data_IF_664157696513
#
_entry.id   IF_664157696513
#
_cell.length_a   1.000
_cell.length_b   1.000
_cell.length_c   1.000
_cell.angle_alpha   90.00
_cell.angle_beta   90.00
_cell.angle_gamma   90.00
#
_symmetry.space_group_name_H-M   'P 1'
#
loop_
_entity.id
_entity.type
_entity.pdbx_description
1 polymer ?
#
# COMPACT_ATOMS: atom_id res chain seq x y z
N UNK A 1 -36.12 -7.40 -5.97
CA UNK A 1 -35.45 -8.60 -5.86
C UNK A 1 -34.35 -8.79 -6.77
N UNK A 2 -32.96 -8.48 -6.47
CA UNK A 2 -32.27 -9.35 -8.20
C UNK A 2 -31.87 -10.86 -7.34
N UNK A 3 -32.08 -11.14 -7.95
CA UNK A 3 -32.04 -13.05 -7.90
C UNK A 3 -30.01 -13.14 -7.69
N UNK A 4 -29.56 -12.79 -6.26
CA UNK A 4 -28.36 -13.60 -6.04
C UNK A 4 -27.62 -14.74 -6.93
N UNK A 5 -26.93 -15.03 -7.41
CA UNK A 5 -26.61 -16.56 -7.97
C UNK A 5 -25.73 -17.26 -6.49
N UNK A 6 -26.10 -18.35 -6.71
CA UNK A 6 -25.43 -19.20 -5.82
C UNK A 6 -24.21 -19.61 -6.54
N UNK A 7 -22.93 -19.55 -5.38
CA UNK A 7 -21.59 -20.09 -5.70
C UNK A 7 -21.82 -21.67 -6.18
N UNK A 8 -22.21 -22.56 -6.18
CA UNK A 8 -22.36 -23.74 -6.39
C UNK A 8 -23.12 -23.68 -7.75
N UNK A 9 -23.16 -22.86 -8.15
CA UNK A 9 -24.21 -22.59 -10.01
C UNK A 9 -23.17 -21.60 -10.52
N UNK A 10 -21.89 -21.72 -9.77
CA UNK A 10 -21.41 -20.42 -10.73
C UNK A 10 -20.16 -21.64 -11.83
N UNK A 11 -20.72 -23.00 -11.62
CA UNK A 11 -19.74 -23.88 -12.96
C UNK A 11 -20.35 -24.22 -13.87
N UNK A 12 -21.69 -23.37 -13.87
CA UNK A 12 -23.03 -23.47 -15.46
C UNK A 12 -22.47 -21.94 -15.73
N UNK A 13 -21.57 -21.31 -15.51
CA UNK A 13 -21.15 -19.99 -16.18
C UNK A 13 -20.13 -20.18 -16.88
N UNK A 14 -19.50 -19.48 -18.33
CA UNK A 14 -18.26 -19.49 -18.90
C UNK A 14 -17.35 -19.28 -18.05
N UNK A 15 -16.46 -19.57 -18.23
CA UNK A 15 -15.14 -18.89 -17.72
C UNK A 15 -14.95 -17.60 -16.91
N UNK A 16 -15.10 -16.74 -18.56
CA UNK A 16 -14.61 -15.62 -18.10
C UNK A 16 -15.73 -14.55 -17.20
N UNK A 17 -17.39 -15.19 -17.21
CA UNK A 17 -18.31 -15.00 -15.92
C UNK A 17 -18.19 -15.37 -14.84
N UNK A 18 -17.19 -15.99 -14.33
CA UNK A 18 -17.25 -16.53 -12.79
C UNK A 18 -16.40 -15.56 -11.81
N UNK A 19 -16.96 -15.95 -10.48
CA UNK A 19 -16.29 -15.01 -9.44
C UNK A 19 -15.02 -14.73 -9.54
N UNK A 20 -14.08 -15.72 -10.21
CA UNK A 20 -12.60 -15.70 -9.96
C UNK A 20 -12.15 -14.51 -11.17
N UNK A 21 -13.22 -14.48 -12.70
CA UNK A 21 -12.37 -13.64 -13.48
C UNK A 21 -13.25 -12.69 -12.72
N UNK A 22 -13.59 -12.27 -12.29
CA UNK A 22 -14.28 -10.64 -12.16
C UNK A 22 -13.02 -10.91 -10.47
N UNK A 23 -12.70 -11.14 -10.10
CA UNK A 23 -11.46 -10.76 -9.25
C UNK A 23 -10.43 -10.02 -9.89
N UNK A 24 -10.31 -11.44 -10.97
CA UNK A 24 -8.41 -10.91 -12.14
C UNK A 24 -9.10 -9.47 -12.61
N UNK A 25 -10.12 -9.03 -13.08
CA UNK A 25 -10.75 -7.94 -13.31
C UNK A 25 -10.31 -6.89 -13.02
N UNK A 26 -10.66 -6.89 -11.85
CA UNK A 26 -10.69 -5.83 -10.75
C UNK A 26 -9.44 -5.54 -9.69
N UNK A 27 -8.45 -6.35 -10.30
CA UNK A 27 -7.09 -6.35 -9.87
C UNK A 27 -6.42 -6.33 -10.85
N UNK A 28 -6.29 -6.18 -12.22
CA UNK A 28 -6.29 -5.43 -13.55
C UNK A 28 -6.46 -3.77 -13.01
N UNK A 29 -8.14 -3.33 -13.05
CA UNK A 29 -8.29 -2.06 -13.02
C UNK A 29 -7.83 -1.03 -11.98
N UNK A 30 -7.65 -1.91 -11.04
CA UNK A 30 -7.15 -0.82 -10.09
C UNK A 30 -5.79 -0.44 -10.08
N UNK A 31 -5.01 -0.67 -10.23
CA UNK A 31 -3.38 -0.77 -10.31
C UNK A 31 -3.15 0.14 -11.95
N UNK A 32 -4.33 0.25 -12.73
CA UNK A 32 -4.28 1.37 -13.89
C UNK A 32 -4.23 2.56 -13.37
N UNK A 33 -5.10 3.17 -12.36
CA UNK A 33 -5.76 4.63 -11.85
C UNK A 33 -4.56 4.75 -10.39
N UNK A 34 -3.83 3.53 -10.08
CA UNK A 34 -3.22 3.82 -9.04
C UNK A 34 -2.08 3.84 -8.93
N UNK A 35 -1.07 2.72 -10.49
CA UNK A 35 0.29 3.32 -10.59
C UNK A 35 0.13 4.62 -11.19
N UNK A 36 -0.59 4.78 -11.75
CA UNK A 36 -0.66 6.15 -12.93
C UNK A 36 -0.73 7.46 -11.63
N UNK A 37 -1.41 7.54 -11.03
CA UNK A 37 -1.60 8.09 -9.72
C UNK A 37 -0.02 8.38 -9.36
N UNK A 38 0.66 7.63 -8.76
CA UNK A 38 1.58 7.40 -8.50
C UNK A 38 2.66 7.65 -9.05
N UNK A 39 2.79 7.37 -10.07
CA UNK A 39 4.09 8.21 -10.93
C UNK A 39 3.72 9.46 -11.34
N UNK A 40 2.76 10.20 -11.85
CA UNK A 40 2.59 11.51 -12.15
C UNK A 40 2.52 12.44 -10.73
N UNK A 41 1.71 12.06 -9.82
CA UNK A 41 1.73 13.05 -8.63
C UNK A 41 2.46 13.92 -8.28
N UNK A 42 4.27 13.64 -7.74
CA UNK A 42 5.14 14.23 -7.82
C UNK A 42 5.56 15.21 -8.71
N UNK A 43 5.78 15.23 -9.91
CA UNK A 43 5.14 15.95 -11.00
C UNK A 43 4.43 17.36 -11.04
N UNK A 44 3.95 16.20 -11.07
CA UNK A 44 2.02 17.29 -11.23
C UNK A 44 2.01 18.43 -10.18
N UNK A 45 1.89 17.74 -9.24
CA UNK A 45 1.61 18.68 -7.83
C UNK A 45 2.76 19.67 -8.13
N UNK A 46 4.23 20.15 -8.56
CA UNK A 46 5.33 20.69 -8.69
C UNK A 46 5.01 21.38 -9.81
N UNK A 47 5.01 21.22 -11.09
CA UNK A 47 5.12 21.69 -11.88
C UNK A 47 3.76 22.28 -12.45
N UNK A 48 2.40 21.51 -12.19
CA UNK A 48 1.33 22.43 -12.95
C UNK A 48 0.86 23.19 -11.33
N UNK A 49 0.92 22.70 -10.08
CA UNK A 49 0.16 22.99 -8.71
C UNK A 49 0.73 23.95 -7.86
N UNK A 50 2.23 24.05 -8.31
CA UNK A 50 3.38 24.78 -7.69
C UNK A 50 3.28 24.28 -5.91
N UNK A 51 3.12 23.47 -5.61
CA UNK A 51 3.29 22.81 -4.46
C UNK A 51 4.74 23.23 -3.33
N UNK A 52 4.89 22.98 -2.78
CA UNK A 52 5.73 22.76 -1.30
C UNK A 52 5.52 21.59 -0.64
N UNK A 53 6.86 21.33 0.19
CA UNK A 53 6.66 20.36 0.71
C UNK A 53 5.39 20.17 2.62
N UNK A 54 4.88 21.49 2.30
CA UNK A 54 3.20 21.99 3.36
C UNK A 54 2.43 21.03 2.34
N UNK A 55 2.25 21.55 1.40
CA UNK A 55 0.99 20.93 0.17
C UNK A 55 1.37 19.38 0.19
N UNK A 56 1.87 18.95 -0.47
CA UNK A 56 2.35 17.91 -0.36
C UNK A 56 2.30 16.90 1.19
N UNK A 57 2.37 17.21 1.94
CA UNK A 57 2.45 16.79 3.54
C UNK A 57 0.91 16.71 3.76
N UNK A 58 -0.11 17.66 3.42
CA UNK A 58 -1.41 17.79 3.91
C UNK A 58 -1.92 16.62 2.45
N UNK A 59 -1.74 16.56 1.19
CA UNK A 59 -2.23 15.85 0.34
C UNK A 59 -2.10 14.89 0.74
N UNK A 60 -0.98 14.04 1.09
CA UNK A 60 -0.76 12.71 2.14
C UNK A 60 -1.62 12.82 3.05
N UNK A 61 -1.37 13.47 4.28
CA UNK A 61 -2.62 13.48 5.31
C UNK A 61 -3.45 13.16 4.73
N UNK A 62 -4.93 14.02 3.98
CA UNK A 62 -5.87 13.28 3.35
C UNK A 62 -5.94 12.26 2.68
N UNK A 63 -4.92 11.26 2.08
CA UNK A 63 -4.87 10.34 1.66
C UNK A 63 -5.08 9.31 2.36
N UNK A 64 -4.55 9.66 3.37
CA UNK A 64 -4.45 8.54 4.38
C UNK A 64 -5.66 8.44 5.72
N UNK A 65 -6.43 9.19 5.38
CA UNK A 65 -8.19 9.61 6.21
C UNK A 65 -8.87 8.63 5.96
N UNK A 66 -9.07 8.22 4.96
CA UNK A 66 -10.03 7.16 4.26
C UNK A 66 -9.48 5.22 5.10
N UNK A 67 -7.94 5.31 5.22
CA UNK A 67 -7.33 4.00 5.34
C UNK A 67 -7.65 3.72 6.90
N UNK A 68 -7.47 5.27 7.35
CA UNK A 68 -7.47 5.02 9.13
C UNK A 68 -9.11 4.94 9.51
N UNK A 69 -10.20 6.01 8.84
CA UNK A 69 -11.31 5.38 9.11
C UNK A 69 -12.14 4.00 8.12
N UNK A 70 -11.64 3.19 8.11
CA UNK A 70 -12.04 2.28 7.23
C UNK A 70 -12.97 1.40 7.87
N UNK A 71 -12.86 1.12 8.80
CA UNK A 71 -14.49 0.60 9.48
C UNK A 71 -15.87 1.50 9.14
N UNK A 72 -15.53 2.60 8.48
CA UNK A 72 -16.61 3.45 7.74
C UNK A 72 -17.30 2.31 6.86
N UNK A 73 -16.50 1.25 6.26
CA UNK A 73 -17.07 0.36 5.03
C UNK A 73 -18.10 -0.59 5.68
N UNK A 74 -18.12 -0.80 6.76
CA UNK A 74 -18.73 -1.84 7.60
C UNK A 74 -20.33 -1.21 7.87
N UNK A 75 -20.21 -0.23 7.92
CA UNK A 75 -21.34 1.11 7.99
C UNK A 75 -22.16 0.90 6.55
N UNK A 76 -21.34 1.21 5.58
CA UNK A 76 -21.85 1.30 3.96
C UNK A 76 -22.62 0.12 3.88
N UNK A 77 -21.68 -1.28 4.23
CA UNK A 77 -22.11 -2.47 4.05
C UNK A 77 -23.24 -3.47 4.49
N UNK A 78 -24.00 -2.08 5.57
CA UNK A 78 -25.64 -2.36 5.99
C UNK A 78 -26.28 -2.22 5.19
N UNK A 79 -25.93 -1.33 4.37
CA UNK A 79 -27.39 -1.05 3.18
C UNK A 79 -26.75 -1.65 1.57
N UNK A 80 -25.50 -1.81 1.64
CA UNK A 80 -25.26 -2.09 0.23
C UNK A 80 -23.99 -3.30 0.00
N UNK A 81 -24.25 -4.48 -0.80
CA UNK A 81 -23.70 -5.57 -1.18
C UNK A 81 -22.37 -5.15 -1.22
N UNK A 82 -21.28 -6.10 -0.89
CA UNK A 82 -19.95 -6.54 -1.41
C UNK A 82 -19.20 -6.11 -2.40
N UNK A 83 -20.24 -6.98 -3.77
CA UNK A 83 -20.09 -6.62 -5.19
C UNK A 83 -20.06 -5.23 -5.49
N UNK A 84 -21.31 -4.64 -5.37
CA UNK A 84 -21.32 -3.61 -5.63
C UNK A 84 -20.87 -2.82 -4.96
N UNK A 85 -20.53 -2.45 -3.67
CA UNK A 85 -19.18 -1.45 -3.29
C UNK A 85 -17.72 -1.70 -3.85
N UNK A 86 -17.24 -2.83 -3.98
CA UNK A 86 -16.01 -2.70 -4.82
C UNK A 86 -16.26 -2.43 -5.92
N UNK A 87 -17.00 -2.75 -6.88
CA UNK A 87 -17.20 -1.89 -8.09
C UNK A 87 -17.39 -0.54 -8.05
N UNK A 88 -18.31 0.31 -6.87
CA UNK A 88 -18.62 1.43 -6.70
C UNK A 88 -17.54 2.41 -6.48
N UNK A 89 -16.34 1.55 -5.53
CA UNK A 89 -15.06 1.94 -4.92
C UNK A 89 -14.12 2.34 -5.95
N UNK A 90 -14.54 1.16 -6.72
CA UNK A 90 -12.99 1.18 -8.14
C UNK A 90 -13.37 2.47 -9.36
N UNK A 91 -15.06 2.17 -9.26
CA UNK A 91 -15.30 3.36 -10.27
C UNK A 91 -15.03 5.09 -9.33
N UNK A 92 -15.36 5.15 -8.24
CA UNK A 92 -14.59 6.26 -7.44
C UNK A 92 -13.18 6.12 -7.93
N UNK A 93 -12.49 5.39 -7.57
CA UNK A 93 -11.06 5.51 -7.78
C UNK A 93 -10.99 6.33 -9.46
N UNK A 94 -11.18 5.45 -10.29
CA UNK A 94 -11.13 5.53 -11.91
C UNK A 94 -11.74 6.92 -11.98
N UNK A 95 -12.68 7.71 -11.54
CA UNK A 95 -13.30 8.80 -11.91
C UNK A 95 -12.42 10.39 -10.98
N UNK A 96 -11.86 9.85 -9.94
CA UNK A 96 -11.11 10.53 -9.43
C UNK A 96 -9.81 10.85 -10.13
N UNK A 97 -9.32 9.34 -10.44
CA UNK A 97 -8.06 9.72 -10.93
C UNK A 97 -8.29 10.29 -12.35
N UNK A 98 -9.16 10.08 -13.36
CA UNK A 98 -9.67 10.90 -14.37
C UNK A 98 -9.59 12.37 -14.31
N UNK A 99 -10.07 12.92 -13.59
CA UNK A 99 -10.30 14.26 -12.93
C UNK A 99 -9.23 14.90 -12.53
N UNK A 100 -8.40 14.23 -11.95
CA UNK A 100 -7.53 14.60 -11.12
C UNK A 100 -6.80 15.87 -12.29
N UNK A 101 -6.40 15.52 -13.60
CA UNK A 101 -5.78 16.38 -14.34
C UNK A 101 -6.01 17.77 -14.21
N UNK A 102 -7.60 17.67 -14.06
CA UNK A 102 -8.60 19.36 -13.99
C UNK A 102 -8.30 20.25 -12.73
N UNK A 103 -8.04 19.37 -11.82
CA UNK A 103 -7.64 20.33 -10.43
C UNK A 103 -6.85 20.37 -9.62
N UNK A 104 -6.42 21.86 -9.99
CA UNK A 104 -4.56 22.24 -10.01
C UNK A 104 -4.58 23.06 -9.17
N UNK A 105 -6.02 23.65 -8.27
CA UNK A 105 -5.62 24.27 -7.10
C UNK A 105 -5.43 23.37 -5.89
N UNK A 106 -5.23 23.77 -4.68
CA UNK A 106 -4.92 23.03 -3.50
C UNK A 106 -5.72 22.40 -2.83
N UNK A 107 -6.91 22.90 -3.15
CA UNK A 107 -8.08 22.55 -2.52
C UNK A 107 -8.73 21.71 -3.67
N UNK A 108 -9.01 21.51 -4.65
CA UNK A 108 -9.18 20.76 -5.48
C UNK A 108 -8.38 19.60 -5.45
N UNK A 109 -7.09 19.44 -5.36
CA UNK A 109 -6.26 18.64 -5.18
C UNK A 109 -6.84 17.30 -3.89
N UNK A 110 -7.02 18.11 -2.93
CA UNK A 110 -7.17 17.73 -1.56
C UNK A 110 -8.75 16.70 -2.12
N UNK A 111 -9.34 17.46 -2.71
CA UNK A 111 -10.88 17.02 -3.12
C UNK A 111 -10.79 15.60 -4.16
N UNK A 112 -10.16 15.63 -5.15
CA UNK A 112 -9.69 14.58 -5.74
C UNK A 112 -8.94 13.41 -4.76
N UNK A 113 -7.86 13.88 -4.27
CA UNK A 113 -7.58 13.09 -3.33
C UNK A 113 -7.91 11.99 -2.71
N UNK A 114 -8.89 12.75 -1.77
CA UNK A 114 -9.69 12.67 -0.71
C UNK A 114 -10.68 11.18 -1.59
N UNK A 115 -11.46 11.29 -2.87
CA UNK A 115 -12.26 10.77 -3.41
C UNK A 115 -11.96 9.86 -3.82
N UNK A 116 -10.33 9.91 -4.54
CA UNK A 116 -9.80 8.47 -4.97
C UNK A 116 -8.97 7.62 -3.58
N UNK A 117 -9.08 8.08 -2.69
CA UNK A 117 -8.62 7.20 -1.57
C UNK A 117 -9.75 6.37 -1.20
N UNK A 118 -10.82 7.44 -1.13
CA UNK A 118 -12.11 6.80 -0.22
C UNK A 118 -12.54 5.36 -1.46
N UNK A 119 -11.99 5.39 -2.67
CA UNK A 119 -12.37 4.93 -3.84
C UNK A 119 -11.18 3.26 -3.00
N UNK A 120 -9.90 3.75 -3.15
CA UNK A 120 -8.93 2.80 -3.22
C UNK A 120 -9.11 1.56 -1.87
N UNK A 121 -9.46 2.59 -0.59
CA UNK A 121 -9.18 1.74 0.92
C UNK A 121 -10.54 1.21 1.09
N UNK A 122 -11.87 1.68 0.53
CA UNK A 122 -12.85 0.69 0.32
C UNK A 122 -13.35 -0.50 -0.87
N UNK A 123 -12.19 0.14 -1.68
CA UNK A 123 -11.89 -1.31 -2.60
C UNK A 123 -11.40 -2.46 -1.92
N UNK A 124 -10.22 -2.05 -1.57
CA UNK A 124 -9.31 -2.96 -1.02
C UNK A 124 -9.70 -3.61 -0.33
N UNK A 125 -10.37 -3.30 1.16
CA UNK A 125 -11.31 -3.60 2.10
C UNK A 125 -11.75 -4.66 1.58
N UNK A 126 -12.71 -4.47 0.60
CA UNK A 126 -14.05 -5.23 0.60
C UNK A 126 -13.75 -6.27 -0.49
N UNK A 127 -12.53 -5.93 -1.79
CA UNK A 127 -12.03 -7.11 -2.55
C UNK A 127 -11.50 -7.97 -1.93
N UNK A 128 -10.69 -7.82 -0.82
CA UNK A 128 -10.27 -8.81 0.64
C UNK A 128 -11.04 -10.03 0.98
N UNK A 129 -12.73 -9.43 1.35
CA UNK A 129 -13.23 -10.32 1.78
C UNK A 129 -13.63 -10.94 0.84
N UNK A 130 -14.42 -10.43 -0.67
CA UNK A 130 -15.11 -11.20 -1.49
C UNK A 130 -13.34 -12.04 -1.90
N UNK A 131 -12.56 -11.91 -2.17
CA UNK A 131 -11.97 -12.94 -2.33
C UNK A 131 -11.44 -14.20 -1.58
N UNK A 132 -11.69 -14.38 -0.08
CA UNK A 132 -11.75 -15.18 1.43
C UNK A 132 -13.49 -15.51 0.77
N UNK A 133 -14.31 -15.66 0.52
CA UNK A 133 -15.18 -15.59 0.59
C UNK A 133 -15.60 -16.44 -1.14
N UNK A 134 -14.94 -16.48 -2.04
CA UNK A 134 -15.85 -16.72 -3.16
C UNK A 134 -14.17 -17.61 -3.85
N UNK A 135 -13.31 -17.37 -3.39
CA UNK A 135 -11.95 -18.71 -3.51
C UNK A 135 -12.07 -19.88 -3.17
N UNK A 136 -12.34 -20.87 -3.52
CA UNK A 136 -12.03 -22.15 -2.86
C UNK A 136 -11.06 -22.56 -1.83
N UNK A 137 -10.62 -22.78 -0.27
CA UNK A 137 -9.82 -22.41 0.53
C UNK A 137 -8.59 -23.74 0.04
N UNK A 138 -9.34 -25.25 -0.81
CA UNK A 138 -7.97 -25.92 -1.30
C UNK A 138 -7.01 -24.87 -2.96
N UNK A 139 -7.55 -23.94 -3.00
CA UNK A 139 -7.21 -23.49 -4.30
C UNK A 139 -7.05 -22.19 -4.02
N UNK A 140 -6.80 -21.52 -2.77
CA UNK A 140 -6.36 -19.98 -2.72
C UNK A 140 -5.14 -19.69 -2.73
N UNK A 141 -3.76 -20.65 -2.37
CA UNK A 141 -2.78 -19.89 -2.69
C UNK A 141 -2.49 -19.46 -4.14
N UNK A 142 -2.72 -20.79 -4.79
CA UNK A 142 -2.80 -20.56 -6.38
C UNK A 142 -3.79 -19.49 -6.84
N UNK A 143 -4.74 -19.37 -6.64
CA UNK A 143 -5.87 -18.28 -7.57
C UNK A 143 -5.50 -17.20 -6.78
N UNK A 144 -5.47 -16.84 -5.17
CA UNK A 144 -4.39 -15.37 -4.69
C UNK A 144 -3.08 -15.05 -5.49
N UNK A 145 -2.34 -15.94 -5.76
CA UNK A 145 -1.18 -15.78 -6.40
C UNK A 145 -1.14 -15.31 -7.61
N UNK A 146 -2.22 -16.18 -8.91
CA UNK A 146 -2.39 -15.07 -9.76
C UNK A 146 -3.57 -13.78 -9.38
N UNK A 147 -4.00 -13.44 -8.36
CA UNK A 147 -4.40 -12.01 -8.46
C UNK A 147 -3.16 -11.34 -8.29
N UNK A 148 -2.28 -11.66 -7.75
CA UNK A 148 -1.06 -10.66 -7.57
C UNK A 148 -0.44 -10.74 -8.59
N UNK A 149 -0.13 -11.86 -9.19
CA UNK A 149 0.91 -11.55 -10.78
C UNK A 149 -0.21 -10.25 -11.77
N UNK A 150 -1.60 -10.94 -11.91
CA UNK A 150 -3.05 -9.83 -12.83
C UNK A 150 -2.26 -8.54 -12.41
N UNK A 151 -2.57 -7.95 -10.97
CA UNK A 151 -2.27 -6.87 -10.71
C UNK A 151 -0.80 -6.33 -10.73
N UNK A 152 0.31 -6.27 -10.41
CA UNK A 152 1.51 -6.27 -10.96
C UNK A 152 1.65 -6.14 -12.10
N UNK A 153 1.25 -6.90 -13.01
CA UNK A 153 1.47 -7.31 -14.80
C UNK A 153 0.73 -5.52 -15.31
N UNK A 154 -0.33 -5.69 -14.96
CA UNK A 154 -1.21 -3.96 -15.29
C UNK A 154 -0.65 -2.86 -14.49
N UNK A 155 0.50 -3.06 -13.10
CA UNK A 155 1.09 -2.07 -12.88
C UNK A 155 2.57 -1.52 -13.63
N UNK A 156 2.91 -2.65 -14.44
CA UNK A 156 4.05 -2.63 -15.31
C UNK A 156 3.34 -2.33 -16.48
N UNK A 157 2.47 -2.52 -16.51
CA UNK A 157 1.69 -2.01 -18.05
C UNK A 157 1.58 -0.67 -18.18
N UNK A 158 1.36 0.30 -17.03
CA UNK A 158 0.87 1.40 -16.77
C UNK A 158 2.13 2.03 -16.74
N UNK A 159 3.33 1.67 -16.20
CA UNK A 159 4.38 2.19 -15.83
C UNK A 159 4.81 2.36 -17.41
N UNK A 160 5.05 1.41 -17.98
CA UNK A 160 6.17 1.06 -19.07
C UNK A 160 5.10 1.96 -20.28
N UNK A 161 3.60 2.13 -20.52
CA UNK A 161 3.28 3.06 -21.20
C UNK A 161 3.44 4.35 -21.12
N UNK A 162 3.26 4.71 -19.73
CA UNK A 162 4.14 6.31 -19.36
C UNK A 162 5.16 6.44 -19.71
N UNK A 163 6.46 5.39 -19.57
CA UNK A 163 7.87 5.80 -19.83
C UNK A 163 7.74 5.77 -21.67
N UNK A 164 7.13 4.62 -22.03
CA UNK A 164 7.31 4.56 -23.68
C UNK A 164 6.74 5.66 -24.15
N UNK A 165 5.74 6.55 -23.66
CA UNK A 165 4.45 6.72 -24.74
C UNK A 165 4.63 8.79 -24.29
N UNK A 166 5.14 9.23 -22.96
CA UNK A 166 5.27 10.54 -22.35
C UNK A 166 5.87 11.08 -23.45
N UNK A 167 7.50 11.01 -23.72
CA UNK A 167 8.20 11.93 -24.03
C UNK A 167 7.93 12.02 -25.94
N UNK A 168 7.86 10.60 -26.16
CA UNK A 168 7.46 10.74 -27.78
C UNK A 168 5.94 10.86 -28.68
N UNK A 169 5.08 10.92 -27.69
CA UNK A 169 3.35 11.14 -28.16
C UNK A 169 3.55 12.62 -27.20
N UNK A 170 4.24 13.35 -26.54
CA UNK A 170 3.99 14.86 -25.73
C UNK A 170 2.99 14.64 -25.44
N UNK A 171 3.08 13.62 -24.23
CA UNK A 171 1.78 13.16 -23.31
C UNK A 171 1.49 14.47 -22.15
N UNK A 172 0.16 15.30 -22.28
CA UNK A 172 0.56 15.66 -20.98
C UNK A 172 -0.79 15.08 -19.75
N UNK A 173 -0.49 15.85 -18.56
CA UNK A 173 -1.46 14.94 -16.99
C UNK A 173 -2.89 14.79 -17.00
N UNK A 174 -3.55 15.81 -17.86
CA UNK A 174 -4.86 15.89 -18.38
C UNK A 174 -5.54 14.39 -18.89
N UNK A 175 -4.51 14.32 -20.05
CA UNK A 175 -4.92 13.11 -21.19
C UNK A 175 -4.41 11.61 -20.39
N UNK A 176 -3.38 11.93 -19.82
CA UNK A 176 -2.82 10.25 -18.65
C UNK A 176 -3.58 9.95 -17.58
N UNK A 177 -4.18 11.12 -16.68
CA UNK A 177 -5.13 11.02 -15.84
C UNK A 177 -6.51 10.47 -16.74
N UNK A 178 -6.60 10.94 -17.19
CA UNK A 178 -8.18 10.77 -17.96
C UNK A 178 -7.79 9.46 -18.66
N UNK A 179 -7.17 8.56 -19.48
CA UNK A 179 -6.92 7.84 -20.14
C UNK A 179 -6.84 6.43 -19.09
N UNK A 180 -5.99 6.19 -17.75
CA UNK A 180 -5.72 5.70 -17.06
C UNK A 180 -7.14 5.52 -16.04
N UNK A 181 -7.70 6.75 -15.79
CA UNK A 181 -9.23 6.58 -15.10
C UNK A 181 -9.80 6.41 -15.55
N UNK A 182 -10.53 6.60 -16.83
CA UNK A 182 -11.39 6.71 -17.83
C UNK A 182 -11.26 5.13 -18.24
N UNK A 183 -10.37 4.33 -18.16
CA UNK A 183 -10.03 3.22 -18.57
C UNK A 183 -10.66 1.95 -17.39
N UNK A 184 -10.20 2.81 -16.25
CA UNK A 184 -10.60 1.75 -15.10
C UNK A 184 -12.05 1.79 -14.54
N UNK A 185 -12.59 3.32 -15.62
CA UNK A 185 -14.24 3.11 -14.87
C UNK A 185 -15.13 2.20 -15.99
N UNK A 186 -14.45 2.26 -17.70
CA UNK A 186 -15.22 1.17 -18.55
C UNK A 186 -15.22 0.22 -18.34
N UNK A 187 -13.77 -0.26 -17.22
CA UNK A 187 -13.62 -1.87 -17.22
C UNK A 187 -15.12 -1.76 -15.74
N UNK A 188 -15.07 -1.53 -15.20
CA UNK A 188 -16.13 -1.26 -14.16
C UNK A 188 -17.39 -1.22 -14.78
N UNK A 189 -18.09 -0.62 -15.70
CA UNK A 189 -19.11 -0.28 -16.56
C UNK A 189 -19.10 -2.13 -17.36
N UNK A 190 -18.20 -2.17 -17.54
CA UNK A 190 -17.97 -3.77 -18.14
C UNK A 190 -18.52 -4.99 -17.06
N UNK A 191 -17.73 -4.76 -16.34
CA UNK A 191 -17.79 -5.74 -15.09
C UNK A 191 -19.40 -5.55 -14.25
N UNK A 192 -19.90 -4.26 -14.13
CA UNK A 192 -21.15 -3.84 -13.50
C UNK A 192 -22.16 -4.90 -14.65
N UNK A 193 -22.27 -4.48 -16.06
CA UNK A 193 -22.86 -4.92 -17.09
C UNK A 193 -23.22 -6.87 -17.45
N UNK A 194 -21.73 -6.73 -17.34
CA UNK A 194 -21.53 -8.75 -17.72
C UNK A 194 -21.56 -9.43 -16.73
N UNK A 195 -21.25 -9.37 -15.46
CA UNK A 195 -20.96 -10.40 -14.65
C UNK A 195 -22.81 -10.46 -13.62
N UNK A 196 -23.03 -11.48 -13.32
CA UNK A 196 -24.35 -11.39 -12.22
C UNK A 196 -23.70 -10.89 -10.88
N UNK A 197 -24.42 -10.88 -10.25
CA UNK A 197 -24.68 -10.48 -8.51
C UNK A 197 -24.42 -11.81 -7.95
N UNK A 198 -23.30 -12.31 -7.75
CA UNK A 198 -22.93 -13.40 -6.90
C UNK A 198 -22.84 -13.78 -4.91
N UNK A 199 -23.46 -14.43 -4.26
CA UNK A 199 -23.56 -14.54 -3.22
C UNK A 199 -22.05 -14.25 -2.49
N UNK A 200 -22.37 -13.92 -1.36
CA UNK A 200 -21.53 -13.56 0.03
C UNK A 200 -21.91 -14.15 1.02
N UNK A 201 -21.42 -15.73 1.39
CA UNK A 201 -22.51 -16.83 2.44
C UNK A 201 -21.71 -15.96 3.98
N UNK A 202 -21.15 -15.31 4.10
CA UNK A 202 -20.80 -15.07 4.98
C UNK A 202 -19.99 -13.38 5.37
N UNK A 203 -20.93 -13.31 6.52
CA UNK A 203 -20.94 -11.07 6.78
C UNK A 203 -20.36 -10.99 7.81
N UNK A 204 -18.96 -10.55 7.70
CA UNK A 204 -17.65 -10.82 8.28
C UNK A 204 -17.85 -10.04 9.12
N UNK A 205 -17.87 -10.78 10.59
CA UNK A 205 -17.95 -10.30 12.20
C UNK A 205 -16.67 -9.50 12.65
N UNK A 206 -16.27 -8.43 12.14
CA UNK A 206 -14.78 -8.12 12.68
C UNK A 206 -15.24 -7.27 13.89
N UNK A 207 -14.70 -8.02 15.48
CA UNK A 207 -14.07 -7.91 16.56
C UNK A 207 -13.00 -6.87 16.47
N UNK A 208 -12.74 -6.49 16.69
CA UNK A 208 -11.40 -5.66 17.15
C UNK A 208 -10.33 -5.98 18.44
N UNK A 209 -10.06 -6.84 18.51
CA UNK A 209 -9.09 -7.34 19.51
C UNK A 209 -7.80 -6.84 19.88
N UNK A 210 -7.41 -5.92 20.84
CA UNK A 210 -6.20 -5.24 21.41
C UNK A 210 -5.65 -6.31 22.59
N UNK A 211 -4.77 -7.06 22.05
CA UNK A 211 -4.10 -7.96 23.48
C UNK A 211 -2.92 -7.19 23.59
N UNK A 212 -2.65 -6.93 25.08
CA UNK A 212 -0.94 -6.14 25.59
C UNK A 212 0.01 -7.18 25.58
N UNK A 213 -0.44 -8.49 25.41
CA UNK A 213 1.16 -9.02 25.08
C UNK A 213 1.66 -9.22 23.65
N UNK A 214 1.11 -8.44 22.68
CA UNK A 214 1.37 -8.07 21.54
C UNK A 214 1.68 -6.59 21.27
N UNK A 215 2.03 -5.94 22.27
CA UNK A 215 2.15 -4.50 22.55
C UNK A 215 3.53 -4.53 21.25
N UNK A 216 4.30 -5.29 21.32
CA UNK A 216 5.77 -5.09 20.75
C UNK A 216 5.22 -5.05 19.21
N UNK A 217 4.36 -5.99 18.59
CA UNK A 217 4.03 -6.12 17.47
C UNK A 217 3.29 -5.04 16.96
N UNK A 218 2.32 -4.22 17.91
CA UNK A 218 1.78 -2.59 17.99
C UNK A 218 2.65 -2.01 17.58
N UNK A 219 3.75 -1.83 18.31
CA UNK A 219 4.88 -0.65 18.42
C UNK A 219 5.68 -0.71 17.09
N UNK A 220 6.23 -1.62 16.36
CA UNK A 220 6.88 -1.90 15.13
C UNK A 220 6.01 -1.69 14.36
N UNK A 221 4.58 -2.19 14.10
CA UNK A 221 3.63 -1.45 13.20
C UNK A 221 3.29 -0.25 13.26
N UNK A 222 3.22 0.93 14.32
CA UNK A 222 3.60 1.97 14.55
C UNK A 222 4.76 2.34 13.61
N UNK A 223 5.41 2.22 13.94
CA UNK A 223 7.65 2.63 13.06
C UNK A 223 6.80 2.15 11.95
N UNK A 224 7.12 1.19 11.70
CA UNK A 224 6.56 0.92 9.99
C UNK A 224 6.10 2.04 9.56
N UNK A 225 4.73 2.27 9.53
CA UNK A 225 3.73 3.06 9.23
C UNK A 225 4.16 4.67 9.12
N UNK A 226 5.34 5.05 10.07
CA UNK A 226 5.42 6.17 10.43
C UNK A 226 6.50 6.48 9.33
N UNK A 227 7.89 5.44 9.65
CA UNK A 227 8.71 5.69 8.46
C UNK A 227 8.45 5.29 6.87
N UNK A 228 7.72 4.71 6.87
CA UNK A 228 6.68 4.66 5.23
C UNK A 228 6.51 5.44 4.84
N UNK A 229 5.70 6.71 5.67
CA UNK A 229 5.46 7.68 5.28
C UNK A 229 6.26 9.03 4.64
N UNK A 230 7.55 9.06 5.36
CA UNK A 230 8.61 9.70 5.03
C UNK A 230 9.24 9.24 3.46
N UNK A 231 9.60 8.09 3.53
CA UNK A 231 9.55 7.60 2.20
C UNK A 231 9.02 7.79 0.82
N UNK A 232 7.53 7.43 0.77
CA UNK A 232 6.15 7.69 0.36
C UNK A 232 5.58 9.10 -0.41
N UNK A 233 6.02 10.10 0.71
CA UNK A 233 5.92 11.46 0.57
C UNK A 233 7.02 12.29 0.37
N UNK A 234 8.10 12.17 1.16
CA UNK A 234 9.33 12.77 0.96
C UNK A 234 10.52 12.56 -0.58
N UNK A 235 11.03 11.08 -0.01
CA UNK A 235 11.82 10.98 -1.16
C UNK A 235 11.42 11.06 -2.62
N UNK A 236 10.67 10.59 -2.89
CA UNK A 236 9.74 10.61 -4.40
C UNK A 236 9.55 12.09 -4.85
N UNK A 237 8.71 13.06 -3.73
CA UNK A 237 8.91 14.69 -4.04
C UNK A 237 10.44 15.10 -4.26
N UNK A 238 11.23 15.01 -3.31
CA UNK A 238 12.33 15.09 -3.79
C UNK A 238 13.12 14.91 -5.08
N UNK A 239 13.04 13.78 -4.96
CA UNK A 239 13.33 13.78 -6.82
C UNK A 239 12.95 14.43 -7.72
N UNK A 240 11.76 15.21 -7.40
CA UNK A 240 11.73 15.92 -8.62
C UNK A 240 12.02 17.17 -8.11
N UNK A 241 11.67 17.95 -6.77
CA UNK A 241 11.69 19.25 -6.31
C UNK A 241 13.61 19.32 -6.28
N UNK A 242 13.90 18.74 -5.67
CA UNK A 242 15.51 19.11 -5.84
C UNK A 242 16.26 18.70 -6.91
N UNK A 243 15.98 17.74 -7.70
CA UNK A 243 17.29 16.91 -9.06
C UNK A 243 16.34 16.96 -10.40
N UNK A 244 14.83 17.69 -10.30
CA UNK A 244 14.51 17.93 -11.48
C UNK A 244 13.92 16.82 -12.13
N UNK A 245 13.73 15.80 -11.84
CA UNK A 245 13.67 14.57 -12.58
C UNK A 245 12.24 14.70 -13.36
N UNK A 246 12.07 14.34 -14.52
CA UNK A 246 10.95 14.46 -15.21
C UNK A 246 10.17 13.34 -15.39
N UNK A 247 8.90 13.23 -15.33
CA UNK A 247 7.84 11.94 -15.22
C UNK A 247 8.42 10.61 -15.96
N UNK A 248 8.77 10.18 -16.68
CA UNK A 248 9.73 9.32 -17.71
C UNK A 248 10.63 8.83 -16.88
N UNK A 249 11.46 9.74 -16.37
CA UNK A 249 12.51 9.43 -15.29
C UNK A 249 12.27 8.32 -14.15
N UNK A 250 11.11 9.50 -13.55
CA UNK A 250 10.42 9.00 -12.10
C UNK A 250 9.50 7.84 -12.56
N UNK A 251 8.96 7.29 -13.57
CA UNK A 251 8.43 6.63 -13.82
C UNK A 251 8.87 5.15 -14.29
N UNK A 252 10.31 5.26 -14.63
CA UNK A 252 11.62 4.25 -15.12
C UNK A 252 11.80 3.85 -13.55
N UNK A 253 11.75 4.93 -12.63
CA UNK A 253 12.68 4.32 -11.32
C UNK A 253 11.51 3.56 -10.45
N UNK A 254 10.49 4.06 -10.77
CA UNK A 254 9.13 3.11 -10.36
C UNK A 254 8.83 1.62 -10.69
N UNK A 255 9.21 1.55 -12.15
CA UNK A 255 9.54 0.34 -12.99
C UNK A 255 10.64 -0.29 -12.45
N UNK A 256 11.84 0.14 -12.74
CA UNK A 256 12.76 -0.70 -12.11
C UNK A 256 12.74 -1.08 -10.58
N UNK A 257 11.96 -0.42 -9.50
CA UNK A 257 12.15 -0.79 -8.52
C UNK A 257 10.92 -2.23 -8.21
N UNK A 258 9.78 -2.04 -9.06
CA UNK A 258 8.96 -2.82 -9.21
C UNK A 258 9.64 -4.07 -10.07
N UNK A 259 10.31 -4.19 -10.79
CA UNK A 259 11.08 -5.22 -11.28
C UNK A 259 12.18 -6.08 -10.77
N UNK A 260 13.10 -4.97 -9.81
CA UNK A 260 13.81 -5.40 -8.70
C UNK A 260 13.03 -6.03 -7.46
N UNK A 261 11.93 -5.55 -7.02
CA UNK A 261 11.47 -6.42 -5.86
C UNK A 261 10.99 -7.89 -6.74
N UNK A 262 9.92 -7.70 -7.73
CA UNK A 262 10.00 -8.83 -8.12
C UNK A 262 11.01 -10.22 -8.63
N UNK A 263 11.93 -9.84 -9.03
CA UNK A 263 13.01 -10.61 -8.68
C UNK A 263 14.08 -10.86 -7.25
N UNK A 264 13.88 -10.11 -6.46
CA UNK A 264 13.98 -10.60 -5.42
C UNK A 264 13.48 -10.97 -3.97
N UNK A 265 12.25 -10.89 -4.11
CA UNK A 265 11.36 -11.29 -2.81
C UNK A 265 11.51 -12.89 -3.09
N UNK A 266 11.80 -13.94 -3.83
CA UNK A 266 12.00 -15.26 -3.30
C UNK A 266 12.92 -15.44 -2.48
N UNK A 267 14.12 -14.62 -2.91
CA UNK A 267 15.09 -14.65 -2.25
C UNK A 267 15.10 -13.97 -0.84
N UNK A 268 14.20 -13.32 -0.76
CA UNK A 268 14.26 -12.63 0.93
C UNK A 268 13.05 -13.55 1.42
N UNK A 269 12.37 -14.89 0.70
CA UNK A 269 11.92 -15.41 1.87
C UNK A 269 12.70 -16.70 2.21
N UNK A 270 13.41 -16.93 1.23
CA UNK A 270 14.75 -17.63 1.75
C UNK A 270 15.28 -17.38 3.01
N UNK A 271 15.72 -16.15 3.08
CA UNK A 271 16.22 -15.26 4.03
C UNK A 271 15.78 -15.74 5.33
N UNK A 272 14.54 -14.92 5.22
CA UNK A 272 13.47 -15.35 6.39
C UNK A 272 13.85 -16.41 7.37
N UNK A 273 13.14 -17.59 5.94
CA UNK A 273 13.55 -18.95 6.95
C UNK A 273 14.70 -19.71 7.54
N UNK A 274 15.87 -19.12 6.39
CA UNK A 274 17.39 -19.14 7.16
C UNK A 274 17.56 -18.54 8.45
N UNK A 275 17.31 -16.95 8.46
CA UNK A 275 17.62 -16.53 9.43
C UNK A 275 16.57 -15.36 10.08
N UNK A 276 15.25 -16.45 10.12
CA UNK A 276 14.44 -15.77 11.00
C UNK A 276 14.06 -14.24 11.17
N UNK A 277 13.06 -14.00 11.62
CA UNK A 277 12.21 -12.72 11.80
C UNK A 277 13.03 -12.04 12.35
N UNK A 278 13.79 -11.91 13.77
CA UNK A 278 14.54 -10.74 14.72
C UNK A 278 15.73 -10.35 13.75
N UNK A 279 16.65 -11.59 12.77
CA UNK A 279 17.53 -10.85 12.03
C UNK A 279 17.39 -10.42 10.99
N UNK A 280 16.26 -10.70 9.90
CA UNK A 280 15.95 -10.12 8.54
C UNK A 280 15.59 -8.48 8.88
N UNK A 281 14.44 -8.36 9.84
CA UNK A 281 14.38 -7.36 10.64
C UNK A 281 15.15 -5.74 10.90
N UNK A 282 16.01 -6.63 11.87
CA UNK A 282 17.45 -6.08 12.41
C UNK A 282 17.83 -5.99 11.24
N UNK A 283 18.33 -6.43 10.21
CA UNK A 283 18.74 -5.74 8.56
C UNK A 283 18.39 -5.11 8.00
N UNK A 284 17.06 -5.31 7.81
CA UNK A 284 16.05 -4.32 7.23
C UNK A 284 16.26 -2.47 7.73
N UNK A 285 16.11 -2.65 9.73
CA UNK A 285 15.68 -1.71 9.74
C UNK A 285 17.41 -0.57 10.07
N UNK A 286 18.17 -1.69 10.23
CA UNK A 286 19.61 -1.17 9.80
C UNK A 286 20.29 -0.27 8.10
N UNK A 287 20.14 -1.39 7.83
CA UNK A 287 19.78 -0.40 6.31
C UNK A 287 19.13 0.69 5.99
N UNK A 288 17.51 1.06 6.41
CA UNK A 288 16.83 1.76 6.46
C UNK A 288 17.47 2.91 6.90
N UNK A 289 18.15 2.56 8.70
CA UNK A 289 18.73 4.22 9.07
C UNK A 289 19.77 4.89 8.22
N UNK A 290 21.01 4.06 7.75
CA UNK A 290 22.05 4.47 6.81
C UNK A 290 20.94 5.04 5.56
N UNK A 291 20.59 4.19 5.06
CA UNK A 291 19.96 5.38 3.73
C UNK A 291 19.01 6.47 4.01
N UNK A 292 18.33 6.39 5.33
CA UNK A 292 17.97 8.02 5.37
C UNK A 292 19.13 8.66 5.57
N UNK A 293 20.23 8.09 6.88
CA UNK A 293 20.89 9.09 6.98
C UNK A 293 21.90 9.47 5.54
N UNK A 294 21.80 8.49 4.64
CA UNK A 294 22.71 9.04 3.45
C UNK A 294 21.43 10.29 2.66
N UNK A 295 19.92 9.61 3.20
CA UNK A 295 19.43 10.95 2.44
C UNK A 295 19.90 12.39 2.62
N UNK A 296 20.18 12.42 4.01
CA UNK A 296 20.37 13.64 4.37
C UNK A 296 21.67 14.03 4.00
N UNK A 297 22.57 13.07 3.85
CA UNK A 297 23.70 13.27 2.83
C UNK A 297 23.75 13.79 1.92
N UNK A 298 22.48 13.58 1.05
CA UNK A 298 22.36 14.40 -0.61
C UNK A 298 22.55 15.71 -0.14
N UNK A 299 22.16 16.50 1.40
CA UNK A 299 21.63 17.96 1.71
C UNK A 299 23.22 18.35 1.73
N UNK A 300 24.25 17.93 2.84
CA UNK A 300 25.15 18.32 2.80
C UNK A 300 26.72 18.02 2.01
N UNK A 301 26.67 16.92 1.30
CA UNK A 301 27.41 16.66 0.79
C UNK A 301 27.53 16.84 -1.03
N UNK A 302 26.08 17.45 -1.25
CA UNK A 302 26.12 17.97 -2.85
C UNK A 302 25.92 16.69 -3.79
N UNK A 303 25.46 15.42 -3.07
CA UNK A 303 25.49 14.56 -4.26
C UNK A 303 24.17 14.13 -5.34
N UNK A 304 24.62 13.66 -6.16
CA UNK A 304 23.71 14.20 -7.07
C UNK A 304 22.40 12.88 -7.24
N UNK A 305 22.02 13.02 -8.67
CA UNK A 305 20.84 12.06 -8.65
C UNK A 305 20.67 10.93 -8.74
N UNK A 306 22.05 10.33 -9.43
CA UNK A 306 22.41 8.85 -9.26
C UNK A 306 22.34 7.97 -8.04
N UNK A 307 23.10 9.13 -7.25
CA UNK A 307 23.52 8.38 -5.83
C UNK A 307 21.77 8.52 -4.75
N UNK A 308 21.13 9.64 -5.26
CA UNK A 308 19.75 9.51 -4.91
C UNK A 308 18.70 8.14 -5.22
N UNK A 309 18.75 8.24 -6.67
CA UNK A 309 18.38 7.34 -7.20
C UNK A 309 18.58 5.98 -6.78
N UNK A 310 19.38 5.40 -6.59
CA UNK A 310 20.33 4.04 -6.26
C UNK A 310 19.82 3.99 -4.46
N UNK A 311 19.50 5.19 -3.57
CA UNK A 311 19.11 5.20 -2.41
C UNK A 311 17.23 5.29 -2.33
N UNK A 312 16.63 5.75 -3.36
CA UNK A 312 15.31 5.76 -3.73
C UNK A 312 14.85 3.83 -3.94
N UNK A 313 15.90 2.95 -4.61
CA UNK A 313 16.17 1.85 -4.91
C UNK A 313 16.11 0.88 -3.58
N UNK A 314 17.37 1.00 -3.29
CA UNK A 314 17.96 0.62 -1.80
C UNK A 314 16.66 0.73 -0.54
N UNK A 315 15.52 1.69 -0.45
CA UNK A 315 14.68 1.86 0.74
C UNK A 315 13.69 1.07 0.06
N UNK A 316 13.47 1.05 -1.17
CA UNK A 316 12.04 -0.35 -1.41
C UNK A 316 12.93 -1.48 -1.39
N UNK A 317 14.07 -1.49 -1.41
CA UNK A 317 14.79 -3.25 -1.58
C UNK A 317 14.74 -3.57 0.18
N UNK A 318 15.10 -2.65 1.00
CA UNK A 318 14.48 -3.17 2.63
C UNK A 318 13.24 -3.28 3.21
N UNK A 319 12.10 -2.27 2.52
CA UNK A 319 10.75 -2.18 2.73
C UNK A 319 10.16 -3.19 2.26
N UNK A 320 10.60 -3.90 1.24
CA UNK A 320 10.33 -5.36 1.09
C UNK A 320 10.17 -6.59 1.81
N UNK A 321 11.03 -6.32 2.45
CA UNK A 321 11.65 -7.17 3.95
C UNK A 321 10.49 -7.23 5.04
N UNK A 322 9.67 -5.78 5.17
CA UNK A 322 8.54 -5.97 5.73
C UNK A 322 7.48 -6.81 6.43
N UNK A 323 7.40 -7.73 5.04
CA UNK A 323 6.68 -8.84 5.10
C UNK A 323 7.53 -9.87 6.88
N UNK A 324 8.37 -9.61 6.96
CA UNK A 324 8.75 -10.35 8.40
C UNK A 324 8.11 -9.94 9.89
N UNK A 325 7.75 -8.81 9.42
CA UNK A 325 6.56 -8.23 11.05
C UNK A 325 5.56 -9.17 10.87
N UNK A 326 4.73 -9.54 9.59
CA UNK A 326 3.63 -10.57 9.74
C UNK A 326 3.93 -11.81 9.75
N UNK A 327 5.20 -12.55 9.21
CA UNK A 327 5.69 -13.36 9.84
C UNK A 327 5.87 -13.60 11.00
N UNK A 328 6.49 -12.71 12.16
CA UNK A 328 6.78 -12.58 13.31
C UNK A 328 5.15 -12.83 14.21
N UNK A 329 4.35 -11.66 14.08
CA UNK A 329 2.95 -11.92 14.40
C UNK A 329 2.30 -13.67 14.36
N UNK A 330 2.53 -14.21 13.14
CA UNK A 330 1.75 -15.44 13.17
C UNK A 330 2.27 -16.15 13.79
N UNK A 331 3.63 -16.10 14.34
CA UNK A 331 4.33 -17.16 15.12
C UNK A 331 4.17 -16.86 16.51
N UNK A 332 3.46 -15.68 17.02
CA UNK A 332 3.54 -15.65 18.78
C UNK A 332 1.58 -15.48 18.74
N UNK A 333 0.88 -15.17 18.16
CA UNK A 333 -0.76 -15.17 17.77
C UNK A 333 -1.32 -16.42 18.06
N UNK A 334 -2.12 -16.47 19.21
CA UNK A 334 -3.41 -17.39 18.94
C UNK A 334 -4.11 -17.37 17.86
N UNK A 335 -4.08 -18.33 17.25
CA UNK A 335 -5.02 -18.77 15.67
C UNK A 335 -6.47 -18.00 15.68
N UNK A 336 -7.06 -17.21 16.88
CA UNK A 336 -7.94 -16.85 17.19
C UNK A 336 -8.01 -15.16 17.23
N UNK A 337 -7.36 -14.64 17.35
CA UNK A 337 -6.34 -13.53 17.60
C UNK A 337 -5.98 -12.95 16.35
N UNK A 338 -5.30 -13.55 15.49
CA UNK A 338 -5.08 -13.30 14.13
C UNK A 338 -5.55 -11.97 13.16
N UNK A 339 -6.51 -12.32 12.86
CA UNK A 339 -7.54 -11.39 11.95
C UNK A 339 -8.53 -10.13 12.64
N UNK A 340 -8.74 -10.34 14.12
CA UNK A 340 -8.92 -9.47 14.49
C UNK A 340 -7.98 -8.41 14.87
N UNK A 341 -6.71 -8.71 15.12
CA UNK A 341 -5.50 -8.11 15.89
C UNK A 341 -4.87 -7.39 14.21
N UNK A 342 -5.02 -8.19 13.05
CA UNK A 342 -4.73 -7.32 11.90
C UNK A 342 -5.45 -6.52 12.00
N UNK A 343 -6.56 -6.25 12.21
CA UNK A 343 -7.36 -5.23 11.84
C UNK A 343 -6.88 -3.62 12.66
N UNK A 344 -6.55 -4.06 14.12
CA UNK A 344 -5.94 -2.84 14.95
C UNK A 344 -4.63 -2.84 14.33
N UNK A 345 -3.69 -3.86 13.90
CA UNK A 345 -2.61 -3.32 13.37
C UNK A 345 -2.50 -2.62 11.97
N UNK A 346 -3.30 -2.85 11.57
CA UNK A 346 -4.13 -1.96 10.41
C UNK A 346 -4.01 -0.44 10.75
N UNK A 347 -5.09 -0.07 11.24
CA UNK A 347 -5.24 1.06 12.32
C UNK A 347 -4.19 1.72 12.70
N UNK A 348 -3.37 1.53 13.52
CA UNK A 348 -2.50 1.74 14.23
C UNK A 348 -1.34 2.01 12.85
N UNK A 349 -1.09 1.29 12.09
CA UNK A 349 -0.10 1.71 10.83
C UNK A 349 -0.39 3.23 10.23
N UNK A 350 -2.17 3.50 10.04
CA UNK A 350 -2.34 4.60 9.58
C UNK A 350 -2.33 5.98 10.61
N UNK A 351 -2.28 5.54 12.02
CA UNK A 351 -2.38 6.84 12.95
C UNK A 351 -1.09 7.71 12.15
N UNK A 352 -0.11 6.40 12.24
CA UNK A 352 1.14 7.63 12.19
C UNK A 352 1.25 8.31 10.64
N UNK A 353 0.31 7.33 9.56
CA UNK A 353 0.07 7.65 8.07
C UNK A 353 -0.50 9.30 8.09
N UNK A 354 -1.47 9.34 8.39
CA UNK A 354 -2.03 10.43 8.73
C UNK A 354 -1.71 11.80 9.51
N UNK A 355 -1.14 11.46 10.36
CA UNK A 355 -0.35 12.89 10.91
C UNK A 355 0.78 13.72 10.48
N UNK A 356 1.86 12.32 10.72
CA UNK A 356 3.17 12.72 10.26
C UNK A 356 3.19 13.61 9.06
N UNK A 357 2.69 13.57 7.92
CA UNK A 357 2.74 14.06 6.37
C UNK A 357 2.82 15.35 6.48
N UNK A 358 1.85 15.77 7.20
CA UNK A 358 1.32 17.18 7.37
C UNK A 358 2.34 17.93 8.10
N UNK A 359 2.62 17.04 9.50
CA UNK A 359 3.78 17.92 10.24
C UNK A 359 5.22 18.17 9.78
N UNK A 360 5.64 16.48 9.17
CA UNK A 360 6.30 16.44 8.44
C UNK A 360 6.78 17.85 6.87
N UNK A 361 5.78 17.96 6.49
CA UNK A 361 6.10 18.95 5.60
C UNK A 361 6.08 20.53 6.20
N UNK A 362 5.93 20.73 7.34
CA UNK A 362 6.36 22.23 7.81
C UNK A 362 7.88 22.43 8.02
N UNK A 363 8.31 21.06 8.76
CA UNK A 363 9.53 20.44 8.56
C UNK A 363 10.14 20.86 7.26
N UNK A 364 9.94 19.66 5.96
CA UNK A 364 10.21 19.84 5.11
C UNK A 364 10.86 21.65 4.29
N UNK A 365 9.64 22.12 4.40
CA UNK A 365 9.79 23.55 4.03
C UNK A 365 10.78 24.95 4.53
N UNK A 366 11.84 24.28 5.59
CA UNK A 366 12.69 24.41 6.26
C UNK A 366 13.51 23.93 6.21
N UNK A 367 14.14 22.69 6.56
CA UNK A 367 15.07 21.49 6.77
C UNK A 367 14.76 20.29 5.99
N UNK A 368 14.76 19.97 4.72
CA UNK A 368 14.42 18.78 4.65
C UNK A 368 15.44 18.02 4.94
N UNK A 369 16.36 17.81 5.16
CA UNK A 369 17.21 17.19 5.71
C UNK A 369 17.02 16.03 6.99
N UNK A 370 16.34 17.00 7.79
CA UNK A 370 16.11 16.77 9.25
C UNK A 370 14.54 15.59 9.14
N UNK A 371 14.28 16.01 7.82
CA UNK A 371 13.05 15.11 7.69
C UNK A 371 13.34 13.38 7.22
N UNK A 372 14.64 13.88 6.67
CA UNK A 372 14.94 11.90 6.99
C UNK A 372 16.04 11.64 7.64
N UNK A 373 16.74 12.64 8.87
CA UNK A 373 17.37 12.32 9.74
C UNK A 373 16.14 11.63 10.94
N UNK A 374 15.01 12.37 11.00
CA UNK A 374 14.08 11.80 12.02
C UNK A 374 13.59 10.44 11.19
N UNK A 375 13.47 10.21 10.26
CA UNK A 375 13.59 8.94 9.65
C UNK A 375 14.32 8.02 9.99
N UNK A 376 15.65 8.31 9.78
CA UNK A 376 16.70 7.60 10.69
C UNK A 376 16.72 7.03 11.85
N UNK A 377 16.49 8.58 13.05
CA UNK A 377 15.95 8.06 13.80
C UNK A 377 14.88 7.28 14.86
N UNK A 378 14.20 7.70 13.82
CA UNK A 378 12.41 5.84 13.54
C UNK A 378 13.16 4.90 13.27
N UNK A 379 13.94 4.70 12.56
CA UNK A 379 14.08 3.67 11.86
C UNK A 379 15.61 3.00 12.95
N UNK A 380 16.28 3.72 13.68
CA UNK A 380 17.42 3.35 14.53
C UNK A 380 16.35 2.78 16.21
N UNK A 381 15.51 3.65 16.27
CA UNK A 381 14.22 3.23 17.31
C UNK A 381 13.50 1.59 17.20
N UNK A 382 13.40 1.74 16.27
CA UNK A 382 12.85 0.10 15.56
C UNK A 382 13.91 -0.69 15.80
N UNK A 383 15.00 -0.37 15.33
CA UNK A 383 15.85 -1.67 15.46
C UNK A 383 16.16 -1.66 17.44
N UNK A 384 15.80 -1.07 17.77
CA UNK A 384 15.94 -1.33 19.00
C UNK A 384 14.61 -1.84 19.76
N UNK A 385 13.37 -1.66 19.21
CA UNK A 385 12.53 -2.37 19.45
C UNK A 385 12.47 -4.06 18.98
N UNK A 386 13.30 -4.58 18.02
CA UNK A 386 13.27 -5.71 17.04
C UNK A 386 14.56 -5.79 18.11
N UNK A 387 15.13 -5.90 18.73
CA UNK A 387 16.28 -6.02 19.79
C UNK A 387 15.26 -6.91 20.63
N UNK A 388 14.01 -6.39 20.91
CA UNK A 388 13.58 -7.03 22.24
C UNK A 388 12.85 -8.65 21.79
N UNK A 389 12.71 -8.74 20.44
CA UNK A 389 12.08 -10.04 19.83
C UNK A 389 13.16 -11.12 20.08
N UNK A 390 12.26 -12.04 20.29
CA UNK A 390 13.14 -13.47 21.38
C UNK A 390 13.99 -13.89 19.63
N UNK A 391 15.03 -15.09 19.64
CA UNK A 391 15.04 -15.57 18.86
C UNK A 391 14.65 -16.92 17.67
N UNK A 392 13.72 -17.15 18.99
CA UNK A 392 12.69 -17.92 18.51
C UNK A 392 11.13 -17.47 19.03
N UNK A 393 10.54 -16.61 18.37
CA UNK A 393 9.32 -16.03 18.91
C UNK A 393 7.85 -17.49 18.98
N UNK A 394 7.30 -17.53 19.64
CA UNK A 394 6.18 -18.38 20.13
C UNK A 394 5.12 -18.09 20.59
N UNK A 395 4.33 -18.49 20.85
CA UNK A 395 2.99 -18.06 21.66
C UNK A 395 3.52 -17.95 23.31
N UNK A 396 3.41 -17.17 23.85
CA UNK A 396 3.78 -16.82 25.41
C UNK A 396 5.10 -16.13 25.68
N UNK A 397 6.19 -16.29 24.41
CA UNK A 397 7.32 -15.45 24.08
C UNK A 397 7.74 -14.73 23.54
N UNK A 398 6.70 -13.51 23.27
CA UNK A 398 6.07 -12.56 22.24
C UNK A 398 7.44 -11.64 21.84
N UNK A 399 7.65 -11.42 23.76
CA UNK A 399 9.04 -10.52 23.98
C UNK A 399 10.14 -11.05 24.94
N UNK A 400 11.26 -10.66 25.21
CA UNK A 400 12.60 -11.26 25.65
C UNK A 400 11.97 -10.63 27.24
N UNK A 401 11.32 -10.38 27.26
CA UNK A 401 10.63 -10.46 28.73
C UNK A 401 8.96 -10.67 29.36
N UNK A 402 9.05 -11.29 28.00
CA UNK A 402 7.98 -12.39 28.29
C UNK A 402 8.48 -13.56 29.39
N UNK A 403 7.18 -13.63 30.27
CA UNK A 403 7.69 -15.46 30.92
C UNK A 403 6.84 -15.99 29.96
N UNK A 404 6.75 -17.26 29.92
CA UNK A 404 7.00 -18.19 29.05
C UNK A 404 5.34 -19.00 30.50
N UNK A 405 4.37 -19.00 29.34
CA UNK A 405 3.05 -18.86 29.97
C UNK A 405 3.02 -21.00 29.59
N UNK A 406 2.69 -21.00 31.10
CA UNK A 406 2.32 -22.38 31.60
C UNK A 406 1.86 -23.41 30.43
N UNK A 407 2.48 -24.59 30.12
CA UNK A 407 1.82 -25.21 28.76
C UNK A 407 0.55 -25.54 29.65
N UNK A 408 -0.73 -25.50 28.58
CA UNK A 408 -1.96 -26.02 29.31
C UNK A 408 -1.55 -27.37 29.61
N UNK A 409 -1.70 -28.08 30.81
CA UNK A 409 -1.79 -29.39 30.78
C UNK A 409 -2.79 -30.27 29.75
N UNK A 410 -2.30 -31.24 29.43
CA UNK A 410 -3.46 -32.19 28.03
C UNK A 410 -4.36 -32.83 29.02
#
# INVERSE_FOLDING_TARGET
MSNLMPLSETDRLPLWRRPEALLYLMAAAMPLSFATWSALLNNFVIEVAAFTGKEIGWLHTVREIPGFLAIGVILVLLVMREQVLALLALALLGAATAMTGWFTSFSGLLVMTLLSSIGFHYFETVNQSLQLQWIDKARAPIVLGRIVAVGARASLAAYGAIVALWDTLGLDYSTVYLASGGLTVLIVIFAALAYPQFESPHAQHKHMVLRRRYWLYYALQFMAGARRQIFVVFAGFMMVERFGMKVSEMTLLLLCNYLINMAVAPSMGRALGKYGERNVMGFEYIGLTLVFLAYGGLYWFGWGIVVAGGLYILDQLFFALSFSLKTYFQKIADPRDIAPTAAVAFTINHIAAVFLPAALGYLWATSPDYVFLLGAGMALFAFGLICLIPRHPEPGLETVFSRGLPQPAE
#
